data_IF_761866301416
#
_entry.id   IF_761866301416
#
_cell.length_a   1.000
_cell.length_b   1.000
_cell.length_c   1.000
_cell.angle_alpha   90.00
_cell.angle_beta   90.00
_cell.angle_gamma   90.00
#
_symmetry.space_group_name_H-M   'P 1'
#
loop_
_entity.id
_entity.type
_entity.pdbx_description
1 polymer ?
#
# COMPACT_ATOMS: atom_id res chain seq x y z
N UNK A 1 11.45 -2.80 -24.68
CA UNK A 1 9.89 -1.95 -24.24
C UNK A 1 8.84 -1.21 -25.23
N UNK A 2 7.79 -1.33 -25.35
CA UNK A 2 6.82 -0.76 -26.48
C UNK A 2 6.24 0.54 -25.72
N UNK A 3 6.77 1.48 -25.90
CA UNK A 3 5.73 2.95 -25.23
C UNK A 3 4.67 3.01 -26.36
N UNK A 4 3.76 3.58 -25.66
CA UNK A 4 2.52 4.07 -26.29
C UNK A 4 2.10 5.35 -25.60
N UNK A 5 0.90 6.23 -26.67
CA UNK A 5 0.84 7.27 -26.25
C UNK A 5 -0.57 6.99 -25.69
N UNK A 6 -0.78 8.55 -25.43
CA UNK A 6 -2.42 8.56 -25.34
C UNK A 6 -3.44 8.06 -25.88
N UNK A 7 -3.37 8.65 -27.26
CA UNK A 7 -4.47 8.54 -28.13
C UNK A 7 -3.94 6.61 -28.45
N UNK A 8 -3.59 5.91 -28.47
CA UNK A 8 -3.09 4.59 -28.77
C UNK A 8 -3.82 3.87 -27.49
N UNK A 9 -3.85 4.76 -25.94
CA UNK A 9 -4.76 4.04 -24.83
C UNK A 9 -5.99 4.24 -25.16
N UNK A 10 -6.16 5.78 -25.61
CA UNK A 10 -7.64 5.79 -25.61
C UNK A 10 -8.47 4.42 -26.62
N UNK A 11 -7.83 4.35 -28.07
CA UNK A 11 -8.19 3.76 -28.56
C UNK A 11 -8.30 2.19 -28.03
N UNK A 12 -7.43 1.84 -27.03
CA UNK A 12 -7.25 0.35 -26.49
C UNK A 12 -8.35 0.56 -25.50
N UNK A 13 -8.64 1.51 -24.48
CA UNK A 13 -9.83 0.96 -23.78
C UNK A 13 -11.31 1.12 -24.34
N UNK A 14 -11.22 1.83 -25.72
CA UNK A 14 -12.90 1.79 -26.61
C UNK A 14 -12.79 0.18 -26.87
N UNK A 15 -11.92 -0.25 -27.69
CA UNK A 15 -11.82 -1.30 -28.36
C UNK A 15 -11.92 -2.78 -27.36
N UNK A 16 -11.39 -2.75 -26.08
CA UNK A 16 -10.91 -4.14 -25.27
C UNK A 16 -11.56 -3.70 -23.86
N UNK A 17 -12.13 -5.04 -23.19
CA UNK A 17 -12.22 -4.96 -21.84
C UNK A 17 -11.38 -4.70 -20.87
N UNK A 18 -11.26 -3.29 -20.58
CA UNK A 18 -10.03 -2.74 -19.69
C UNK A 18 -10.23 -2.70 -18.31
N UNK A 19 -9.23 -2.89 -17.37
CA UNK A 19 -9.41 -3.24 -16.26
C UNK A 19 -8.30 -1.99 -15.54
N UNK A 20 -8.74 -1.00 -14.71
CA UNK A 20 -7.90 0.50 -14.09
C UNK A 20 -7.43 -0.52 -12.93
N UNK A 21 -6.26 -0.18 -12.48
CA UNK A 21 -5.26 -0.74 -11.08
C UNK A 21 -4.83 0.51 -11.00
N UNK A 22 -5.03 1.32 -9.63
CA UNK A 22 -4.47 2.06 -8.68
C UNK A 22 -3.57 2.32 -7.80
N UNK A 23 -2.35 2.28 -7.36
CA UNK A 23 -2.01 2.66 -6.10
C UNK A 23 -1.66 4.25 -6.04
N UNK A 24 -0.95 4.01 -4.76
CA UNK A 24 -0.76 5.84 -3.94
C UNK A 24 -0.19 6.54 -5.08
N UNK A 25 0.21 6.40 -6.08
CA UNK A 25 1.07 7.29 -6.86
C UNK A 25 -0.83 8.10 -7.65
N UNK A 26 -2.01 7.16 -7.84
CA UNK A 26 -3.09 8.24 -7.87
C UNK A 26 -3.66 9.52 -6.92
N UNK A 27 -3.54 8.50 -5.37
CA UNK A 27 -3.89 9.47 -4.26
C UNK A 27 -2.98 10.68 -3.95
N UNK A 28 -1.87 10.86 -4.76
CA UNK A 28 -0.92 11.50 -4.39
C UNK A 28 -1.44 13.03 -4.95
N UNK A 29 -1.67 12.89 -6.27
CA UNK A 29 -2.02 14.02 -7.10
C UNK A 29 -3.37 15.17 -6.56
N UNK A 30 -3.65 14.23 -5.19
CA UNK A 30 -4.86 15.02 -5.08
C UNK A 30 -4.54 15.57 -3.38
N UNK A 31 -3.54 15.04 -2.70
CA UNK A 31 -2.82 15.43 -1.62
C UNK A 31 -1.36 15.08 -1.24
N UNK A 32 -0.59 16.08 -1.32
CA UNK A 32 1.01 15.56 -1.32
C UNK A 32 1.10 14.74 -0.27
N UNK A 33 0.11 14.99 0.76
CA UNK A 33 0.22 14.33 2.33
C UNK A 33 0.65 12.81 2.37
N UNK A 34 -0.03 11.89 1.27
CA UNK A 34 0.22 10.95 0.89
C UNK A 34 1.36 10.68 0.54
N UNK A 35 2.33 11.12 0.29
CA UNK A 35 3.52 10.98 -0.40
C UNK A 35 4.64 10.73 0.97
N UNK A 36 4.44 11.19 1.76
CA UNK A 36 5.31 11.24 3.32
C UNK A 36 4.53 10.34 4.89
N UNK A 37 3.81 9.86 4.95
CA UNK A 37 3.47 9.00 6.42
C UNK A 37 4.39 9.36 6.86
N UNK A 38 5.61 8.91 7.20
CA UNK A 38 6.64 9.58 8.28
C UNK A 38 6.62 11.17 9.11
N UNK A 39 6.22 11.84 8.31
CA UNK A 39 5.72 13.46 8.67
C UNK A 39 4.53 13.52 9.63
N UNK A 40 4.01 12.50 9.48
CA UNK A 40 2.63 12.52 10.50
C UNK A 40 2.26 11.91 11.69
N UNK A 41 3.77 10.55 11.89
CA UNK A 41 3.28 9.72 13.14
C UNK A 41 3.32 10.34 14.13
N UNK A 42 3.83 11.44 14.77
CA UNK A 42 3.84 11.54 16.12
C UNK A 42 2.06 12.28 16.23
N UNK A 43 1.82 12.86 15.15
CA UNK A 43 0.01 13.30 15.01
C UNK A 43 -0.90 12.03 15.41
N UNK A 44 -0.73 10.92 14.55
CA UNK A 44 -1.80 9.75 14.81
C UNK A 44 -0.98 9.29 16.10
N UNK A 45 0.28 9.06 16.32
CA UNK A 45 0.39 8.77 18.10
C UNK A 45 -0.62 9.37 19.01
N UNK A 46 -0.94 10.73 18.90
CA UNK A 46 -1.41 11.06 19.71
C UNK A 46 -2.74 11.12 19.30
N UNK A 47 -3.03 10.76 18.33
CA UNK A 47 -4.27 10.40 18.05
C UNK A 47 -4.93 9.36 18.30
N UNK A 48 -4.39 8.15 18.10
CA UNK A 48 -4.02 6.32 18.53
C UNK A 48 -4.38 7.00 20.38
N UNK A 49 -3.24 7.61 21.02
CA UNK A 49 -3.38 7.46 22.57
C UNK A 49 -4.77 7.89 22.90
N UNK A 50 -5.52 8.90 22.52
CA UNK A 50 -6.69 9.59 22.76
C UNK A 50 -7.75 8.65 22.52
N UNK A 51 -8.10 8.27 20.92
CA UNK A 51 -8.85 7.97 20.24
C UNK A 51 -9.10 6.43 19.51
N UNK A 52 -7.78 6.03 19.89
CA UNK A 52 -7.19 4.13 19.46
C UNK A 52 -8.74 3.38 19.88
N UNK A 53 -9.30 2.33 19.56
CA UNK A 53 -10.14 1.23 19.33
C UNK A 53 -9.43 -0.13 19.32
N UNK A 54 -8.87 -0.89 20.18
CA UNK A 54 -8.40 -1.96 20.40
C UNK A 54 -9.03 -3.28 20.56
N UNK A 55 -9.97 -3.69 20.48
CA UNK A 55 -10.82 -5.07 20.89
C UNK A 55 -10.17 -6.42 20.33
N UNK A 56 -11.17 -7.45 21.32
CA UNK A 56 -11.01 -8.81 20.77
C UNK A 56 -12.44 -9.59 20.80
N UNK A 57 -12.78 -10.32 20.44
CA UNK A 57 -14.33 -10.76 20.01
C UNK A 57 -13.53 -12.35 19.67
N UNK A 58 -13.24 -12.74 20.76
CA UNK A 58 -12.79 -14.36 21.20
C UNK A 58 -13.26 -14.80 22.84
N UNK A 59 -12.55 -16.46 22.36
CA UNK A 59 -12.55 -16.28 24.07
C UNK A 59 -11.36 -15.63 25.09
N UNK A 60 -11.52 -15.97 26.41
CA UNK A 60 -11.13 -14.77 27.46
C UNK A 60 -9.14 -14.60 27.10
N UNK A 61 -9.15 -16.57 27.00
CA UNK A 61 -7.77 -16.42 27.16
C UNK A 61 -7.04 -15.65 25.90
N UNK A 62 -7.44 -15.58 24.74
CA UNK A 62 -7.22 -15.08 23.44
C UNK A 62 -7.53 -13.89 23.69
N UNK A 63 -8.36 -13.20 24.52
CA UNK A 63 -8.72 -11.99 24.62
C UNK A 63 -7.56 -11.64 25.53
N UNK A 64 -7.39 -12.44 26.94
CA UNK A 64 -5.94 -11.59 28.02
C UNK A 64 -4.79 -11.54 27.08
N UNK A 65 -4.77 -12.27 26.11
CA UNK A 65 -2.92 -12.30 25.66
C UNK A 65 -3.04 -10.65 24.88
N UNK A 66 -4.03 -11.07 23.81
CA UNK A 66 -3.88 -9.74 23.28
C UNK A 66 -3.86 -8.43 23.92
N UNK A 67 -4.83 -8.09 25.12
CA UNK A 67 -5.45 -7.10 25.73
C UNK A 67 -3.50 -6.53 26.40
N UNK A 68 -3.49 -7.85 27.02
CA UNK A 68 -2.46 -7.57 27.68
C UNK A 68 -0.93 -7.18 27.41
N UNK A 69 -0.60 -7.36 26.30
CA UNK A 69 0.32 -7.42 25.25
C UNK A 69 0.33 -5.95 24.50
N UNK A 70 -0.57 -5.25 23.94
CA UNK A 70 -1.12 -4.14 23.77
C UNK A 70 -0.90 -2.95 24.57
N UNK A 71 -1.74 -3.11 26.10
CA UNK A 71 -1.57 -2.21 26.89
C UNK A 71 -0.08 -2.41 27.28
N UNK A 72 0.81 -3.02 27.46
CA UNK A 72 2.55 -2.88 28.46
C UNK A 72 3.09 -1.77 26.85
N UNK A 73 2.68 -2.17 25.82
CA UNK A 73 3.40 -1.67 25.08
C UNK A 73 2.53 0.31 25.05
N UNK A 74 1.35 0.10 24.79
CA UNK A 74 0.87 1.46 25.22
C UNK A 74 1.21 2.17 26.33
N UNK A 75 1.37 1.87 27.59
CA UNK A 75 1.79 2.30 28.54
C UNK A 75 3.29 2.70 28.64
N UNK A 76 3.87 1.91 27.69
CA UNK A 76 5.69 2.78 27.78
C UNK A 76 5.75 3.83 26.49
N UNK A 77 4.53 3.82 25.47
CA UNK A 77 4.69 4.73 24.68
C UNK A 77 3.82 6.14 24.96
N UNK A 78 2.93 5.89 25.90
CA UNK A 78 1.97 7.07 26.05
C UNK A 78 2.38 8.50 26.28
N UNK A 79 3.67 8.72 26.54
CA UNK A 79 4.35 9.85 26.84
C UNK A 79 5.82 10.40 25.65
N UNK A 80 5.36 9.54 24.80
CA UNK A 80 6.40 9.64 23.99
C UNK A 80 6.71 11.14 23.35
N UNK A 81 7.79 11.95 23.09
CA UNK A 81 7.94 12.92 22.56
C UNK A 81 8.05 12.78 20.53
N UNK A 82 8.17 13.49 20.07
CA UNK A 82 8.38 13.28 18.91
C UNK A 82 9.06 12.46 18.05
N UNK A 83 10.79 12.68 18.66
CA UNK A 83 11.71 12.62 18.41
C UNK A 83 12.07 10.95 19.24
N UNK A 84 11.22 10.74 20.07
CA UNK A 84 10.93 9.38 20.57
C UNK A 84 10.42 8.42 19.39
N UNK A 85 9.32 8.94 18.98
CA UNK A 85 8.13 8.38 17.95
C UNK A 85 9.52 7.58 17.11
N UNK A 86 10.02 8.65 16.08
CA UNK A 86 10.82 8.79 15.32
C UNK A 86 12.07 7.60 15.33
N UNK A 87 12.56 7.94 16.60
CA UNK A 87 13.70 6.94 17.12
C UNK A 87 13.41 5.37 16.96
N UNK A 88 12.03 4.74 17.64
CA UNK A 88 11.25 4.16 17.18
C UNK A 88 11.89 3.11 15.95
N UNK A 89 12.15 3.74 15.14
CA UNK A 89 12.44 3.54 13.38
C UNK A 89 14.23 3.54 12.84
N UNK A 90 14.71 4.15 13.81
CA UNK A 90 16.34 4.83 13.60
C UNK A 90 16.92 3.68 14.49
N UNK A 91 16.18 2.85 15.77
CA UNK A 91 16.59 1.71 16.53
C UNK A 91 15.76 0.30 15.37
N UNK A 92 15.20 0.43 15.30
CA UNK A 92 14.50 -1.19 14.39
C UNK A 92 15.92 -0.81 13.13
N UNK A 93 16.16 0.37 12.46
CA UNK A 93 17.13 0.08 11.64
C UNK A 93 18.47 -0.33 12.09
N UNK A 94 19.29 0.27 13.64
CA UNK A 94 20.23 -0.05 14.14
C UNK A 94 20.16 -2.04 14.38
N UNK A 95 18.83 -2.57 14.55
CA UNK A 95 18.82 -3.94 15.01
C UNK A 95 18.65 -4.99 13.22
N UNK A 96 18.03 -4.01 12.03
CA UNK A 96 18.20 -4.23 11.02
C UNK A 96 19.67 -4.77 10.49
N UNK A 97 20.42 -4.00 10.57
CA UNK A 97 21.94 -3.57 10.89
C UNK A 97 22.82 -4.46 11.48
N UNK A 98 22.37 -4.79 12.66
CA UNK A 98 23.45 -5.97 13.83
C UNK A 98 23.12 -7.00 13.17
N UNK A 99 21.99 -7.46 12.42
CA UNK A 99 21.73 -8.64 11.85
C UNK A 99 21.98 -8.88 10.49
N UNK A 100 22.07 -7.95 9.52
CA UNK A 100 23.35 -8.37 8.71
C UNK A 100 24.68 -8.05 8.48
N UNK A 101 25.22 -7.27 9.65
CA UNK A 101 26.63 -7.20 9.57
C UNK A 101 27.70 -8.35 10.20
N UNK A 102 26.54 -9.14 11.13
CA UNK A 102 26.93 -10.13 11.53
C UNK A 102 26.95 -11.83 10.26
N UNK A 103 27.97 -11.96 10.38
CA UNK A 103 27.98 -12.57 8.97
C UNK A 103 27.58 -14.62 9.88
N UNK A 104 28.32 -14.54 10.84
CA UNK A 104 28.03 -15.78 11.85
C UNK A 104 26.68 -15.95 12.13
N UNK A 105 25.56 -15.15 12.26
CA UNK A 105 24.47 -14.96 12.55
C UNK A 105 23.90 -14.97 11.72
N UNK A 106 23.98 -14.53 10.67
CA UNK A 106 23.90 -14.64 9.11
C UNK A 106 23.32 -16.12 8.81
N UNK A 107 24.54 -17.10 9.01
CA UNK A 107 25.01 -17.70 8.25
C UNK A 107 23.69 -18.84 9.15
N UNK A 108 23.43 -18.58 10.52
CA UNK A 108 22.45 -19.67 11.51
C UNK A 108 21.17 -19.41 11.05
N UNK A 109 21.30 -18.05 11.15
CA UNK A 109 19.15 -17.70 10.45
C UNK A 109 19.19 -18.70 8.77
N UNK A 110 19.77 -18.40 7.98
CA UNK A 110 19.90 -19.17 6.88
C UNK A 110 19.84 -20.54 6.90
N UNK A 111 20.72 -21.17 8.06
CA UNK A 111 20.55 -22.86 8.20
C UNK A 111 19.47 -23.51 8.78
N UNK A 112 18.43 -22.34 9.76
CA UNK A 112 17.86 -22.75 10.88
C UNK A 112 16.75 -23.38 9.93
N UNK A 113 16.39 -23.22 9.01
CA UNK A 113 15.10 -24.16 8.53
C UNK A 113 13.95 -23.12 8.65
N UNK A 114 14.12 -22.44 9.64
CA UNK A 114 12.82 -21.50 9.66
C UNK A 114 12.26 -19.52 8.84
N UNK A 115 13.46 -19.61 8.10
CA UNK A 115 13.12 -18.52 7.18
C UNK A 115 12.18 -19.00 5.73
N UNK A 116 11.30 -17.91 5.45
CA UNK A 116 10.68 -18.67 4.54
C UNK A 116 11.23 -17.55 2.79
N UNK A 117 11.25 -18.04 1.62
CA UNK A 117 11.69 -17.52 0.56
C UNK A 117 10.55 -17.94 -0.34
N UNK A 118 9.70 -16.16 -0.54
CA UNK A 118 8.65 -16.55 -1.59
C UNK A 118 9.06 -17.33 -2.70
N UNK A 119 7.79 -17.90 -3.40
CA UNK A 119 8.38 -18.15 -4.80
C UNK A 119 8.96 -17.40 -5.90
N UNK A 120 8.75 -16.22 -5.58
CA UNK A 120 10.15 -15.13 -6.37
C UNK A 120 11.43 -14.99 -5.96
N UNK A 121 11.44 -15.97 -4.90
CA UNK A 121 12.99 -15.68 -4.60
C UNK A 121 13.03 -14.45 -3.69
N UNK A 122 12.59 -13.98 -3.36
CA UNK A 122 12.27 -12.48 -2.18
C UNK A 122 12.36 -13.58 -0.92
N UNK A 123 13.20 -13.34 -0.12
CA UNK A 123 13.06 -13.88 1.24
C UNK A 123 12.78 -13.02 2.46
N UNK A 124 12.67 -13.81 3.71
CA UNK A 124 12.71 -12.58 5.01
C UNK A 124 13.55 -11.68 5.09
N UNK A 125 14.78 -12.49 4.79
CA UNK A 125 16.54 -11.66 5.12
C UNK A 125 16.31 -10.34 4.14
N UNK A 126 15.75 -10.54 2.76
CA UNK A 126 15.94 -10.07 1.33
C UNK A 126 14.86 -8.63 2.31
N UNK A 127 13.48 -8.53 2.70
CA UNK A 127 13.01 -7.31 3.60
C UNK A 127 13.83 -6.53 4.67
N UNK A 128 14.98 -7.11 5.34
CA UNK A 128 15.80 -6.61 5.90
C UNK A 128 16.65 -6.34 5.33
N UNK A 129 17.21 -6.78 4.11
CA UNK A 129 18.24 -6.02 3.64
C UNK A 129 18.13 -4.47 2.49
N UNK A 130 16.51 -4.98 2.05
CA UNK A 130 15.79 -3.34 2.01
C UNK A 130 15.58 -2.35 2.51
N UNK A 131 15.30 -3.28 3.89
CA UNK A 131 15.20 -1.69 5.35
C UNK A 131 16.80 -1.18 5.38
N UNK A 132 18.02 -1.83 4.98
CA UNK A 132 19.44 -1.07 5.65
C UNK A 132 19.30 -0.46 3.89
N UNK A 133 19.51 -0.70 2.86
CA UNK A 133 19.01 -0.61 1.73
C UNK A 133 18.75 1.13 1.30
N UNK A 134 17.36 0.83 1.68
CA UNK A 134 16.30 2.44 1.29
C UNK A 134 16.85 3.16 2.60
N UNK A 135 17.23 2.79 3.80
CA UNK A 135 17.09 3.68 4.61
C UNK A 135 19.01 4.60 4.47
N UNK A 136 19.81 4.66 3.10
CA UNK A 136 20.40 5.33 3.18
C UNK A 136 19.90 6.80 2.76
N UNK A 137 18.72 7.09 2.04
CA UNK A 137 18.22 7.92 2.35
C UNK A 137 17.23 8.51 3.35
N UNK A 138 17.51 8.06 4.36
CA UNK A 138 16.56 8.53 5.82
C UNK A 138 15.27 6.84 6.19
N UNK A 139 15.26 6.64 7.48
CA UNK A 139 14.30 5.83 7.78
C UNK A 139 12.74 5.94 7.62
N UNK A 140 12.50 7.45 7.20
CA UNK A 140 11.29 7.66 6.01
C UNK A 140 10.96 7.37 5.25
N UNK A 141 11.96 6.72 4.10
CA UNK A 141 12.44 6.35 2.55
C UNK A 141 12.21 4.92 3.09
N UNK A 142 12.07 3.96 4.12
CA UNK A 142 11.82 2.83 4.02
C UNK A 142 10.22 2.19 4.09
N UNK A 143 10.22 1.44 3.17
CA UNK A 143 8.42 0.90 3.06
C UNK A 143 7.87 0.70 4.13
N UNK A 144 6.96 1.10 4.55
CA UNK A 144 6.09 0.95 5.96
C UNK A 144 5.81 -0.43 6.01
N UNK A 145 5.85 -1.48 5.03
CA UNK A 145 5.74 -2.74 5.65
C UNK A 145 6.68 -3.66 5.72
N UNK A 146 7.53 -3.27 5.54
CA UNK A 146 8.77 -3.85 5.94
C UNK A 146 9.14 -3.88 7.61
N UNK A 147 8.88 -3.22 8.23
CA UNK A 147 9.52 -2.65 9.76
C UNK A 147 8.94 -4.10 11.17
N UNK A 148 7.80 -4.68 10.71
CA UNK A 148 7.34 -5.87 11.13
C UNK A 148 7.76 -7.10 10.79
N UNK A 149 8.73 -7.44 10.00
CA UNK A 149 9.27 -8.21 9.98
C UNK A 149 10.77 -8.60 10.99
N UNK A 150 11.10 -7.31 11.83
CA UNK A 150 12.17 -7.40 12.27
C UNK A 150 11.73 -7.83 13.79
N UNK A 151 10.20 -7.71 14.17
CA UNK A 151 9.59 -9.03 15.09
C UNK A 151 9.60 -10.14 14.92
N UNK A 152 9.83 -10.65 13.28
CA UNK A 152 10.29 -12.16 13.75
C UNK A 152 11.21 -12.17 13.52
N UNK A 153 12.54 -11.41 13.02
CA UNK A 153 13.64 -11.99 13.59
C UNK A 153 14.08 -11.87 14.93
N UNK A 154 13.41 -10.86 15.74
CA UNK A 154 13.87 -10.60 17.18
C UNK A 154 13.15 -12.55 17.72
N UNK A 155 12.31 -12.58 18.07
CA UNK A 155 12.08 -13.81 18.00
C UNK A 155 12.57 -15.39 17.92
N UNK A 156 12.67 -15.17 16.03
CA UNK A 156 13.80 -16.09 15.85
C UNK A 156 15.31 -16.41 16.38
N UNK A 157 15.55 -15.04 16.34
CA UNK A 157 16.89 -15.21 17.18
C UNK A 157 16.99 -15.40 18.55
N UNK A 158 15.97 -15.10 19.41
CA UNK A 158 15.35 -15.59 20.88
C UNK A 158 15.96 -17.38 20.69
N UNK A 159 14.56 -17.67 20.38
CA UNK A 159 14.13 -19.28 20.05
C UNK A 159 15.18 -20.36 19.79
N UNK A 160 16.40 -19.72 18.83
CA UNK A 160 17.52 -20.26 18.17
C UNK A 160 18.24 -20.29 19.18
N UNK A 161 18.22 -19.67 20.48
CA UNK A 161 19.78 -19.41 21.35
C UNK A 161 20.07 -19.22 21.08
N UNK A 162 20.67 -18.54 20.19
CA UNK A 162 22.19 -17.96 19.65
C UNK A 162 23.33 -17.36 21.16
N UNK A 163 24.37 -18.11 21.40
CA UNK A 163 25.06 -17.51 22.21
C UNK A 163 25.64 -16.17 21.98
N UNK A 164 25.59 -15.49 23.19
CA UNK A 164 25.65 -14.24 23.51
C UNK A 164 27.15 -13.72 22.68
N UNK A 165 28.11 -14.88 22.76
CA UNK A 165 29.66 -14.66 21.87
C UNK A 165 29.53 -14.35 20.52
N UNK A 166 27.96 -15.12 20.09
CA UNK A 166 28.19 -14.83 18.56
C UNK A 166 27.19 -13.68 18.06
N UNK A 167 25.83 -13.54 19.33
CA UNK A 167 25.00 -12.44 18.75
C UNK A 167 24.85 -11.70 19.97
N UNK A 168 24.67 -10.55 20.28
CA UNK A 168 23.94 -9.67 21.74
C UNK A 168 23.40 -8.60 20.56
N UNK A 169 21.94 -8.34 21.38
CA UNK A 169 21.04 -7.47 20.92
C UNK A 169 21.55 -6.00 20.93
N UNK A 170 21.54 -5.05 20.17
CA UNK A 170 21.47 -3.65 20.25
C UNK A 170 21.12 -3.03 22.02
N UNK A 171 22.10 -3.00 22.58
CA UNK A 171 21.35 -2.25 23.93
C UNK A 171 21.06 -0.70 23.65
N UNK A 172 19.90 -0.52 24.48
CA UNK A 172 19.15 0.80 24.76
C UNK A 172 18.42 0.70 23.44
N UNK A 173 18.32 0.13 22.94
CA UNK A 173 16.92 -0.09 21.58
C UNK A 173 15.51 -0.22 21.98
N UNK A 174 15.45 0.99 21.49
CA UNK A 174 13.56 1.39 21.98
C UNK A 174 12.91 0.08 20.89
N UNK A 175 13.13 0.03 19.96
CA UNK A 175 12.57 -1.24 18.84
C UNK A 175 12.34 -2.42 19.35
N UNK A 176 13.70 -2.87 20.07
CA UNK A 176 13.77 -3.98 20.60
C UNK A 176 13.12 -4.04 22.01
N UNK A 177 12.61 -3.16 22.93
CA UNK A 177 12.04 -3.02 24.08
C UNK A 177 10.81 -3.13 23.80
N UNK A 178 10.08 -2.40 23.05
CA UNK A 178 8.87 -2.52 22.42
C UNK A 178 8.22 -3.94 21.92
N UNK A 179 9.01 -4.33 21.44
CA UNK A 179 8.76 -5.42 20.90
C UNK A 179 8.56 -7.05 22.33
N UNK A 180 9.61 -6.46 22.89
CA UNK A 180 10.38 -7.24 24.29
C UNK A 180 8.55 -7.40 25.42
N UNK A 181 8.40 -5.75 25.37
CA UNK A 181 7.37 -5.87 26.69
C UNK A 181 5.77 -6.19 25.83
N UNK A 182 5.49 -6.20 24.24
CA UNK A 182 4.66 -6.09 23.24
C UNK A 182 4.21 -8.00 23.40
N UNK A 183 5.56 -9.10 23.98
CA UNK A 183 4.91 -10.39 24.31
C UNK A 183 4.92 -10.75 25.37
N UNK A 184 4.37 -9.78 26.51
CA UNK A 184 4.45 -9.95 28.25
C UNK A 184 3.63 -10.89 29.08
N UNK A 185 2.59 -11.22 27.83
CA UNK A 185 1.67 -12.49 28.01
C UNK A 185 2.25 -13.77 27.93
N UNK A 186 1.94 -14.64 29.67
CA UNK A 186 2.49 -15.85 29.87
C UNK A 186 1.61 -16.87 28.70
N UNK A 187 0.86 -16.64 28.16
CA UNK A 187 -0.38 -16.87 27.38
C UNK A 187 0.10 -17.78 26.30
N UNK A 188 0.58 -19.01 26.23
CA UNK A 188 0.88 -19.83 24.64
C UNK A 188 -0.17 -20.72 24.22
N UNK A 189 -0.45 -20.10 23.05
CA UNK A 189 -1.07 -21.31 21.99
C UNK A 189 -0.52 -22.66 21.18
N UNK A 190 0.84 -21.83 20.62
CA UNK A 190 1.69 -23.18 20.31
C UNK A 190 1.78 -24.07 20.88
N UNK A 191 2.51 -25.43 20.31
CA UNK A 191 2.12 -26.66 20.69
C UNK A 191 3.51 -26.51 21.35
N UNK A 192 3.58 -27.71 22.39
CA UNK A 192 5.31 -27.86 22.77
C UNK A 192 6.06 -28.06 21.43
N UNK A 193 7.34 -27.50 22.12
CA UNK A 193 8.20 -27.84 20.66
C UNK A 193 7.99 -27.27 19.10
N UNK A 194 7.00 -26.67 18.93
CA UNK A 194 6.55 -26.24 17.73
C UNK A 194 7.25 -24.65 17.72
N UNK A 195 8.56 -24.56 17.84
CA UNK A 195 8.95 -23.33 17.40
C UNK A 195 8.86 -22.27 16.47
N UNK A 196 8.18 -22.20 15.09
CA UNK A 196 7.32 -22.21 13.87
C UNK A 196 5.96 -21.55 14.35
N UNK A 197 5.52 -22.16 14.89
CA UNK A 197 3.76 -21.65 15.74
C UNK A 197 4.37 -20.71 16.84
N UNK A 198 5.18 -21.02 17.86
CA UNK A 198 5.81 -20.24 18.47
C UNK A 198 5.95 -18.47 18.28
N UNK A 199 7.15 -18.53 17.27
CA UNK A 199 7.51 -17.30 16.44
C UNK A 199 6.33 -16.75 15.51
N UNK A 200 5.61 -17.58 15.11
CA UNK A 200 4.32 -16.57 14.38
C UNK A 200 3.42 -16.00 15.34
N UNK A 201 2.95 -17.00 16.37
CA UNK A 201 2.04 -16.30 17.81
C UNK A 201 3.23 -15.18 18.51
N UNK A 202 4.10 -15.25 18.42
CA UNK A 202 4.89 -13.99 19.40
C UNK A 202 4.84 -12.91 18.23
N UNK A 203 4.71 -13.08 17.10
CA UNK A 203 5.24 -12.18 15.99
C UNK A 203 3.34 -11.87 16.25
N UNK A 204 2.58 -12.27 15.66
CA UNK A 204 1.11 -11.85 15.15
C UNK A 204 0.19 -11.00 16.14
N UNK A 205 0.56 -11.64 17.39
CA UNK A 205 0.29 -11.27 18.85
C UNK A 205 0.80 -10.35 19.68
N UNK A 206 1.86 -9.95 18.96
CA UNK A 206 2.63 -8.80 19.62
C UNK A 206 1.90 -7.35 19.74
N UNK A 207 2.36 -7.08 20.89
CA UNK A 207 1.22 -5.61 21.11
C UNK A 207 1.95 -4.55 20.28
N UNK A 208 3.37 -4.74 19.77
CA UNK A 208 3.79 -3.45 19.22
C UNK A 208 3.45 -4.04 17.81
N UNK A 209 2.86 -4.96 17.28
CA UNK A 209 2.25 -5.22 16.10
C UNK A 209 1.26 -4.52 15.99
N UNK A 210 0.92 -4.72 16.86
CA UNK A 210 -1.11 -4.22 17.18
C UNK A 210 -0.77 -2.59 17.39
N UNK A 211 0.25 -1.93 17.74
CA UNK A 211 -0.02 -0.64 17.91
C UNK A 211 0.87 0.05 16.26
N UNK A 212 1.56 -0.65 16.30
CA UNK A 212 2.17 -0.70 14.56
C UNK A 212 1.35 -0.21 13.44
N UNK A 213 0.25 -1.09 13.17
CA UNK A 213 -0.70 -0.85 12.50
C UNK A 213 -2.06 -0.15 13.22
N UNK A 214 -2.37 0.13 14.12
CA UNK A 214 -3.29 1.29 14.28
C UNK A 214 -2.24 2.40 14.26
N UNK A 215 -1.08 2.78 14.45
CA UNK A 215 -0.54 4.33 14.34
C UNK A 215 -0.25 4.28 12.57
N UNK A 216 -0.55 3.24 12.02
CA UNK A 216 -0.36 3.67 10.32
C UNK A 216 -1.41 3.70 10.07
N UNK A 217 -2.34 3.03 9.95
CA UNK A 217 -3.81 3.00 9.44
C UNK A 217 -4.15 4.79 9.93
N UNK A 218 -4.23 5.59 10.90
CA UNK A 218 -4.43 6.68 12.03
C UNK A 218 -3.45 7.36 11.17
N UNK A 219 -2.28 7.58 10.43
CA UNK A 219 -1.37 8.05 9.19
C UNK A 219 -1.79 8.12 8.44
N UNK A 220 -2.71 7.36 7.87
CA UNK A 220 -2.84 7.24 6.24
C UNK A 220 -4.37 7.48 6.25
N UNK A 221 -5.23 7.74 7.60
CA UNK A 221 -6.37 8.14 7.46
C UNK A 221 -6.04 9.65 7.35
N UNK A 222 -5.23 10.44 8.00
CA UNK A 222 -4.84 11.52 7.60
C UNK A 222 -5.99 12.50 8.04
N UNK A 223 -6.13 12.66 9.19
CA UNK A 223 -7.66 13.90 9.68
C UNK A 223 -8.77 13.74 9.22
N UNK A 224 -9.03 12.62 8.08
CA UNK A 224 -9.99 12.74 7.31
C UNK A 224 -9.52 12.91 5.64
N UNK A 225 -8.65 13.39 5.44
CA UNK A 225 -8.78 13.65 3.86
C UNK A 225 -8.37 12.19 3.61
N UNK A 226 -8.51 10.94 3.82
CA UNK A 226 -8.07 9.94 3.14
C UNK A 226 -10.21 8.94 2.81
N UNK A 227 -10.82 9.91 3.64
CA UNK A 227 -11.98 9.65 3.20
C UNK A 227 -13.16 10.79 2.84
N UNK A 228 -12.62 11.81 3.08
CA UNK A 228 -13.23 12.85 2.39
C UNK A 228 -12.61 13.87 1.67
N UNK A 229 -13.29 13.88 0.14
CA UNK A 229 -12.29 14.53 -0.95
C UNK A 229 -12.43 16.09 -0.87
N UNK A 230 -13.39 17.02 -0.56
CA UNK A 230 -13.45 18.07 -0.14
C UNK A 230 -12.24 18.41 1.14
N UNK A 231 -11.41 17.41 1.80
CA UNK A 231 -10.34 17.95 2.69
C UNK A 231 -9.11 17.78 1.99
N UNK A 232 -8.71 17.76 0.88
CA UNK A 232 -7.68 17.88 -0.14
C UNK A 232 -7.14 18.10 -0.78
N UNK A 233 -6.14 18.94 -0.84
CA UNK A 233 -5.19 20.24 -0.93
C UNK A 233 -5.59 20.65 -2.49
N UNK A 234 -5.46 19.33 -3.31
CA UNK A 234 -5.49 19.98 -4.54
C UNK A 234 -6.78 19.74 -5.58
N UNK A 235 -7.78 19.21 -4.63
CA UNK A 235 -9.41 19.03 -5.05
C UNK A 235 -10.15 19.74 -6.01
N UNK A 236 -9.42 21.79 -6.03
CA UNK A 236 -10.04 22.45 -6.16
C UNK A 236 -9.31 22.53 -8.42
N UNK A 237 -8.10 21.95 -8.53
CA UNK A 237 -7.02 22.25 -9.59
C UNK A 237 -7.74 20.78 -10.68
N UNK A 238 -8.43 19.92 -9.94
CA UNK A 238 -9.00 18.49 -10.17
C UNK A 238 -9.90 18.70 -11.24
N UNK A 239 -9.79 18.68 -12.82
CA UNK A 239 -11.09 18.59 -13.16
C UNK A 239 -12.05 17.31 -13.32
N UNK A 240 -12.88 17.29 -12.47
CA UNK A 240 -13.54 16.37 -11.59
C UNK A 240 -14.47 15.61 -12.55
N UNK A 241 -15.03 16.52 -13.76
CA UNK A 241 -15.72 15.58 -14.68
C UNK A 241 -14.71 14.98 -15.78
N UNK A 242 -13.67 15.47 -16.32
CA UNK A 242 -12.71 14.95 -17.15
C UNK A 242 -12.76 13.38 -16.88
N UNK A 243 -11.82 13.49 -15.19
CA UNK A 243 -11.67 12.21 -14.45
C UNK A 243 -12.41 11.23 -14.36
N UNK A 244 -13.80 12.09 -14.44
CA UNK A 244 -15.02 10.89 -14.52
C UNK A 244 -15.45 10.28 -15.67
N UNK A 245 -14.90 11.05 -16.47
CA UNK A 245 -15.36 10.76 -18.04
C UNK A 245 -14.31 9.31 -18.28
N UNK A 246 -13.15 9.48 -18.23
CA UNK A 246 -11.80 8.50 -18.04
C UNK A 246 -12.14 7.32 -17.20
N UNK A 247 -12.21 8.05 -16.14
CA UNK A 247 -12.16 6.41 -15.28
C UNK A 247 -13.56 5.55 -15.31
N UNK A 248 -14.71 6.44 -15.81
CA UNK A 248 -16.12 5.50 -16.08
C UNK A 248 -16.13 4.55 -17.50
N UNK A 249 -15.09 5.16 -18.64
CA UNK A 249 -14.33 4.19 -19.86
C UNK A 249 -13.99 2.57 -19.26
N UNK A 250 -13.58 1.85 -18.21
CA UNK A 250 -13.07 0.87 -17.76
C UNK A 250 -14.39 0.08 -17.17
N UNK A 251 -14.20 -0.71 -17.40
CA UNK A 251 -14.92 -1.68 -17.17
C UNK A 251 -15.19 -2.41 -15.67
N UNK A 252 -13.75 -2.29 -14.99
CA UNK A 252 -13.17 -2.34 -13.35
C UNK A 252 -12.12 -1.59 -13.18
N UNK A 253 -12.85 -1.01 -11.69
CA UNK A 253 -11.87 -0.27 -11.40
C UNK A 253 -11.28 -0.58 -10.13
N UNK A 254 -10.36 -1.11 -9.84
CA UNK A 254 -9.19 -1.94 -8.54
C UNK A 254 -8.25 -0.64 -8.26
N UNK A 255 -7.95 -0.70 -6.63
CA UNK A 255 -7.01 0.13 -6.07
C UNK A 255 -6.83 -0.61 -4.91
N UNK A 256 -5.51 -0.27 -4.76
CA UNK A 256 -4.42 -1.07 -3.96
C UNK A 256 -4.76 0.18 -2.68
N UNK A 257 -4.69 1.31 -2.78
CA UNK A 257 -4.60 2.11 -1.64
C UNK A 257 -5.89 1.95 -0.60
N UNK A 258 -5.87 2.54 0.80
CA UNK A 258 -7.11 2.09 1.33
C UNK A 258 -8.06 3.29 1.41
N UNK A 259 -7.71 4.29 1.10
CA UNK A 259 -8.01 5.30 1.29
C UNK A 259 -9.85 5.40 -0.06
N UNK A 260 -11.15 6.57 0.35
CA UNK A 260 -11.71 6.41 -0.59
C UNK A 260 -12.41 7.56 -1.65
N UNK A 261 -11.10 7.84 -2.19
CA UNK A 261 -10.83 9.19 -2.94
C UNK A 261 -12.10 8.46 -4.02
N UNK A 262 -11.63 7.01 -4.89
CA UNK A 262 -12.44 6.97 -5.88
C UNK A 262 -14.13 6.98 -5.84
N UNK A 263 -14.22 6.26 -4.85
CA UNK A 263 -15.71 6.37 -4.48
C UNK A 263 -16.34 7.74 -4.19
N UNK A 264 -15.65 8.61 -4.40
CA UNK A 264 -15.88 10.21 -4.23
C UNK A 264 -16.22 10.56 -5.61
N UNK A 265 -15.07 10.68 -6.31
CA UNK A 265 -14.84 10.80 -7.73
C UNK A 265 -15.96 9.90 -8.54
N UNK A 266 -15.94 8.72 -8.54
CA UNK A 266 -17.14 7.73 -9.59
C UNK A 266 -18.24 6.67 -8.50
N UNK A 267 -18.97 7.51 -8.10
CA UNK A 267 -20.01 6.79 -6.50
C UNK A 267 -20.78 5.73 -7.51
N UNK A 268 -20.86 5.64 -8.48
CA UNK A 268 -22.10 4.82 -9.36
C UNK A 268 -21.55 3.68 -9.52
N UNK A 269 -19.78 3.65 -9.51
CA UNK A 269 -19.27 2.57 -10.01
C UNK A 269 -18.34 1.57 -8.55
N UNK A 270 -18.62 0.26 -9.06
CA UNK A 270 -18.03 -1.09 -8.01
C UNK A 270 -16.24 -0.39 -7.99
N UNK A 271 -15.49 -0.01 -6.69
CA UNK A 271 -14.36 -0.03 -6.58
C UNK A 271 -13.71 -1.40 -5.49
N UNK A 272 -12.94 -2.23 -6.45
CA UNK A 272 -12.54 -3.45 -5.67
C UNK A 272 -11.47 -3.13 -4.93
N UNK A 273 -11.34 -2.84 -3.71
CA UNK A 273 -10.13 -2.50 -2.79
C UNK A 273 -9.48 -3.81 -2.84
N UNK A 274 -8.44 -4.14 -2.84
CA UNK A 274 -7.02 -5.23 -3.25
C UNK A 274 -6.47 -5.30 -1.72
N UNK A 275 -6.21 -4.13 -0.69
CA UNK A 275 -5.75 -4.18 0.83
C UNK A 275 -6.40 -3.99 1.65
N UNK A 276 -7.72 -3.48 1.52
CA UNK A 276 -8.97 -3.58 2.64
C UNK A 276 -9.01 -1.80 2.44
N UNK A 277 -9.88 -1.14 3.37
CA UNK A 277 -10.64 -0.31 2.78
C UNK A 277 -10.67 0.67 4.62
N UNK A 278 -11.01 1.92 4.64
CA UNK A 278 -11.47 2.24 5.67
C UNK A 278 -12.96 2.04 5.69
N UNK A 279 -13.53 1.53 6.73
CA UNK A 279 -14.73 1.40 6.47
C UNK A 279 -15.74 2.70 7.76
N UNK A 280 -16.77 3.31 7.39
CA UNK A 280 -17.44 4.86 8.31
C UNK A 280 -18.37 3.48 8.80
N UNK A 281 -18.81 4.41 10.21
CA UNK A 281 -19.67 3.81 10.86
C UNK A 281 -20.02 2.55 11.37
N UNK A 282 -19.02 2.03 11.30
CA UNK A 282 -19.27 0.41 11.19
C UNK A 282 -18.16 -0.45 12.25
N UNK A 283 -18.42 -1.42 13.40
CA UNK A 283 -17.45 -1.86 13.79
C UNK A 283 -16.80 -3.51 13.07
N UNK A 284 -15.96 -3.51 12.60
CA UNK A 284 -15.56 -4.85 11.98
C UNK A 284 -15.03 -6.11 12.51
N UNK A 285 -15.23 -6.87 12.69
CA UNK A 285 -14.69 -8.13 13.34
C UNK A 285 -13.29 -8.78 12.10
N UNK A 286 -11.97 -8.45 12.23
CA UNK A 286 -11.18 -9.32 11.37
C UNK A 286 -10.09 -10.15 12.21
N UNK A 287 -9.72 -11.52 12.51
CA UNK A 287 -9.33 -12.34 13.01
C UNK A 287 -9.48 -12.24 14.48
N UNK A 288 -11.27 -12.07 14.92
CA UNK A 288 -11.28 -11.71 16.39
C UNK A 288 -10.79 -10.40 17.19
N UNK A 289 -10.38 -9.77 16.26
CA UNK A 289 -9.95 -8.36 16.55
C UNK A 289 -10.66 -7.20 16.29
N UNK A 290 -10.68 -6.23 16.50
CA UNK A 290 -11.66 -4.85 16.49
C UNK A 290 -10.44 -3.80 16.33
N UNK A 291 -10.12 -3.62 15.15
CA UNK A 291 -9.45 -2.26 14.95
C UNK A 291 -10.11 -1.18 13.89
N UNK A 292 -9.62 0.06 15.10
CA UNK A 292 -10.36 1.07 14.42
C UNK A 292 -10.30 2.51 15.53
N UNK A 293 -10.88 3.82 15.26
CA UNK A 293 -10.87 4.62 16.14
C UNK A 293 -11.92 6.13 16.09
N UNK A 294 -12.21 6.11 17.01
CA UNK A 294 -13.26 7.74 17.08
C UNK A 294 -12.65 8.77 16.35
N UNK A 295 -13.15 9.24 15.19
CA UNK A 295 -13.21 10.67 14.58
C UNK A 295 -14.22 11.80 14.73
N UNK A 296 -14.57 12.83 15.31
CA UNK A 296 -15.41 13.93 14.80
C UNK A 296 -17.11 12.68 15.24
N UNK A 297 -17.13 12.02 16.17
CA UNK A 297 -18.18 11.24 16.98
C UNK A 297 -18.37 10.03 16.66
N UNK A 298 -17.62 9.94 14.87
CA UNK A 298 -17.82 9.13 13.93
C UNK A 298 -16.62 7.66 14.71
N UNK A 299 -17.19 6.25 14.14
CA UNK A 299 -16.38 5.23 14.28
C UNK A 299 -15.79 4.76 13.32
N UNK A 300 -14.64 4.86 12.83
CA UNK A 300 -14.01 4.61 11.37
C UNK A 300 -12.98 2.85 11.73
N UNK A 301 -13.84 2.03 10.92
CA UNK A 301 -13.27 0.72 11.52
C UNK A 301 -11.63 0.67 9.85
N UNK A 302 -10.49 -0.36 10.44
CA UNK A 302 -9.49 -0.40 9.11
C UNK A 302 -9.09 -1.63 9.92
N UNK A 303 -10.53 -2.59 10.18
CA UNK A 303 -9.41 -3.74 10.82
C UNK A 303 -9.27 -4.95 9.23
N UNK A 304 -9.56 -4.99 8.10
CA UNK A 304 -9.56 -5.51 7.12
C UNK A 304 -8.54 -4.71 6.21
N UNK A 305 -7.92 -3.30 6.74
CA UNK A 305 -5.90 -3.18 6.11
C UNK A 305 -5.46 -3.94 6.80
N UNK A 306 -4.93 -4.42 5.74
CA UNK A 306 -3.40 -4.77 5.55
C UNK A 306 -2.23 -4.38 5.56
N UNK A 307 -1.51 -4.02 6.32
CA UNK A 307 -0.67 -3.16 6.97
C UNK A 307 0.73 -3.94 7.57
N UNK A 308 1.27 -3.78 7.16
CA UNK A 308 2.77 -4.66 7.54
C UNK A 308 3.29 -5.30 6.44
N UNK A 309 4.30 -6.53 7.12
CA UNK A 309 5.19 -7.21 5.72
C UNK A 309 4.34 -8.57 5.19
N UNK A 310 4.74 -8.83 4.13
CA UNK A 310 4.41 -9.42 3.22
C UNK A 310 3.99 -11.26 3.92
N UNK A 311 4.53 -11.81 4.64
CA UNK A 311 4.79 -12.95 4.91
C UNK A 311 3.83 -12.95 6.35
N UNK A 312 3.75 -11.96 7.04
CA UNK A 312 3.23 -12.34 8.32
C UNK A 312 1.86 -11.87 8.52
N UNK A 313 2.35 -10.14 8.11
CA UNK A 313 0.85 -9.77 8.25
C UNK A 313 -0.05 -9.52 6.76
N UNK A 314 0.44 -9.50 5.32
CA UNK A 314 -0.73 -9.73 4.35
C UNK A 314 -1.10 -11.35 4.06
N UNK A 315 0.12 -12.23 4.17
CA UNK A 315 -0.13 -13.82 4.21
C UNK A 315 -0.97 -14.28 5.45
N UNK A 316 -0.32 -14.55 6.16
CA UNK A 316 -0.26 -15.55 7.58
C UNK A 316 -1.94 -15.30 8.17
N UNK A 317 -1.78 -13.91 7.76
CA UNK A 317 -3.31 -13.66 8.73
C UNK A 317 -4.66 -13.31 8.03
N UNK A 318 -3.99 -13.52 6.31
CA UNK A 318 -5.57 -13.61 5.92
C UNK A 318 -6.15 -15.35 6.10
N UNK A 319 -4.66 -16.21 6.09
CA UNK A 319 -5.24 -17.62 6.27
C UNK A 319 -5.67 -17.83 7.42
N UNK A 320 -5.38 -16.87 8.11
CA UNK A 320 -5.99 -17.12 9.71
C UNK A 320 -7.60 -16.37 9.57
N UNK A 321 -7.84 -15.56 9.26
CA UNK A 321 -9.09 -14.69 8.85
C UNK A 321 -9.72 -16.15 8.41
N UNK A 322 -9.33 -16.69 7.14
CA UNK A 322 -10.32 -17.22 6.51
C UNK A 322 -10.75 -18.49 7.38
N UNK A 323 -9.99 -19.05 8.07
CA UNK A 323 -10.06 -20.24 9.15
C UNK A 323 -11.30 -19.96 10.57
N UNK A 324 -10.68 -18.42 10.73
CA UNK A 324 -11.80 -18.08 11.45
C UNK A 324 -13.07 -17.64 10.98
N UNK A 325 -13.05 -17.08 9.90
CA UNK A 325 -14.57 -16.61 9.09
C UNK A 325 -15.70 -17.07 9.41
N UNK A 326 -15.12 -18.61 9.48
CA UNK A 326 -16.55 -20.05 10.03
C UNK A 326 -17.39 -19.48 11.16
N UNK A 327 -17.16 -18.40 12.00
CA UNK A 327 -17.38 -17.62 13.05
C UNK A 327 -18.44 -16.55 12.45
N UNK A 328 -19.68 -16.44 12.95
CA UNK A 328 -20.25 -15.84 12.24
C UNK A 328 -20.11 -14.38 12.54
N UNK A 329 -19.25 -13.84 13.90
CA UNK A 329 -19.14 -12.52 14.45
C UNK A 329 -17.86 -12.32 13.38
N UNK A 330 -16.55 -13.43 12.77
CA UNK A 330 -15.48 -12.63 11.87
C UNK A 330 -16.05 -12.09 10.13
N UNK A 331 -16.20 -10.77 9.90
CA UNK A 331 -15.71 -10.54 7.93
C UNK A 331 -15.32 -11.51 7.67
N UNK A 332 -16.32 -12.22 6.50
CA UNK A 332 -15.53 -13.12 5.73
C UNK A 332 -14.76 -12.14 4.72
N UNK A 333 -13.50 -12.44 4.30
CA UNK A 333 -12.66 -11.79 3.65
C UNK A 333 -12.35 -12.67 2.51
N UNK A 334 -13.04 -11.70 0.92
CA UNK A 334 -12.55 -12.29 -0.01
C UNK A 334 -11.12 -11.94 -0.52
N UNK A 335 -10.55 -13.39 -0.95
CA UNK A 335 -9.37 -13.81 -1.63
C UNK A 335 -9.15 -12.99 -2.56
N UNK A 336 -7.81 -11.68 -2.54
CA UNK A 336 -7.14 -10.77 -3.70
C UNK A 336 -7.46 -11.96 -5.07
N UNK A 337 -6.71 -13.37 -5.23
CA UNK A 337 -7.13 -14.28 -6.60
C UNK A 337 -9.04 -14.22 -6.51
N UNK A 338 -9.29 -14.33 -5.74
CA UNK A 338 -11.25 -14.46 -6.08
C UNK A 338 -11.37 -13.31 -7.19
N UNK A 339 -11.46 -11.85 -6.43
CA UNK A 339 -12.12 -10.65 -7.15
C UNK A 339 -11.15 -10.49 -7.93
N UNK A 340 -9.94 -10.88 -8.48
CA UNK A 340 -9.68 -10.60 -9.54
C UNK A 340 -9.81 -11.43 -10.29
N UNK A 341 -10.33 -12.81 -10.33
CA UNK A 341 -10.83 -13.78 -10.95
C UNK A 341 -12.17 -13.68 -11.60
N UNK A 342 -13.05 -13.16 -10.48
CA UNK A 342 -14.19 -12.91 -10.35
C UNK A 342 -14.57 -11.21 -11.26
N UNK A 343 -13.51 -10.75 -11.45
CA UNK A 343 -13.62 -9.22 -12.39
C UNK A 343 -13.06 -9.77 -14.02
N UNK A 344 -12.20 -10.96 -13.82
CA UNK A 344 -11.23 -10.73 -15.45
C UNK A 344 -12.89 -12.32 -16.01
N UNK A 345 -13.40 -13.05 -15.44
CA UNK A 345 -14.53 -13.95 -15.65
C UNK A 345 -15.14 -12.81 -16.27
N UNK A 346 -16.11 -12.56 -15.00
CA UNK A 346 -17.52 -11.97 -14.98
C UNK A 346 -17.47 -10.36 -16.38
N UNK A 347 -16.48 -9.76 -16.01
CA UNK A 347 -16.29 -8.77 -17.03
C UNK A 347 -15.73 -8.82 -18.30
N UNK A 348 -14.88 -10.07 -18.92
CA UNK A 348 -14.07 -10.68 -19.56
C UNK A 348 -12.87 -9.76 -20.05
N UNK A 349 -12.53 -9.07 -18.94
CA UNK A 349 -11.32 -8.67 -19.04
C UNK A 349 -9.95 -8.90 -19.40
N UNK A 350 -9.63 -8.45 -20.68
CA UNK A 350 -8.55 -9.15 -20.80
C UNK A 350 -6.84 -8.08 -21.21
N UNK A 351 -7.00 -6.44 -20.50
CA UNK A 351 -6.32 -5.54 -20.75
C UNK A 351 -6.28 -5.18 -19.11
N UNK A 352 -5.24 -4.54 -18.71
CA UNK A 352 -4.76 -3.92 -17.25
C UNK A 352 -4.39 -2.97 -17.50
N UNK A 353 -5.13 -1.78 -17.59
CA UNK A 353 -4.01 -0.44 -17.06
C UNK A 353 -3.43 -0.29 -15.70
N UNK A 354 -2.20 -0.08 -15.26
CA UNK A 354 -1.84 -0.16 -13.97
C UNK A 354 -0.92 1.26 -13.98
N UNK A 355 -2.08 2.32 -12.32
CA UNK A 355 -1.06 3.87 -12.36
C UNK A 355 -0.70 3.98 -10.82
N UNK A 356 0.50 4.07 -10.96
CA UNK A 356 0.92 4.56 -9.55
C UNK A 356 1.16 3.73 -8.68
N UNK A 357 0.91 2.18 -9.34
CA UNK A 357 1.35 0.64 -8.12
C UNK A 357 3.12 1.19 -7.76
N UNK A 358 3.78 0.73 -6.39
CA UNK A 358 4.48 0.47 -6.64
C UNK A 358 5.12 -0.96 -6.89
N UNK A 359 5.96 -1.25 -7.47
CA UNK A 359 5.96 -2.97 -8.18
C UNK A 359 6.87 -3.27 -7.06
N UNK A 360 7.68 -3.13 -6.59
CA UNK A 360 8.53 -3.61 -5.66
C UNK A 360 8.04 -3.99 -4.43
N UNK A 361 6.80 -3.70 -3.95
CA UNK A 361 5.86 -3.93 -2.88
C UNK A 361 5.06 -4.87 -3.35
N UNK A 362 4.22 -4.71 -4.25
CA UNK A 362 2.91 -5.13 -4.66
C UNK A 362 3.33 -6.56 -6.01
N UNK A 363 4.30 -6.97 -6.13
CA UNK A 363 4.91 -7.72 -7.26
C UNK A 363 3.99 -9.22 -7.24
N UNK A 364 3.38 -9.40 -5.86
CA UNK A 364 2.09 -10.24 -5.79
C UNK A 364 0.98 -10.04 -6.58
N UNK A 365 0.07 -8.99 -6.68
CA UNK A 365 -0.85 -7.90 -7.23
C UNK A 365 -0.53 -8.70 -8.84
N UNK A 366 0.93 -8.14 -9.33
CA UNK A 366 1.25 -8.43 -10.54
C UNK A 366 0.84 -10.04 -11.16
N UNK A 367 1.49 -11.01 -10.59
CA UNK A 367 1.78 -12.14 -10.51
C UNK A 367 0.27 -12.67 -10.04
N UNK A 368 -1.10 -12.27 -9.70
CA UNK A 368 -2.09 -12.88 -9.35
C UNK A 368 -2.78 -12.65 -10.53
N UNK A 369 -2.35 -11.24 -11.16
CA UNK A 369 -3.00 -10.78 -12.72
C UNK A 369 -2.65 -11.85 -13.57
N UNK A 370 -1.08 -11.94 -13.77
CA UNK A 370 -0.71 -12.96 -14.85
C UNK A 370 -1.49 -14.55 -14.67
N UNK A 371 -1.56 -15.16 -13.46
CA UNK A 371 -1.98 -16.34 -12.48
C UNK A 371 -3.32 -16.74 -13.37
N UNK A 372 -4.22 -15.66 -13.15
CA UNK A 372 -5.70 -15.43 -13.35
C UNK A 372 -6.49 -14.92 -14.39
N UNK A 373 -5.30 -14.71 -15.31
CA UNK A 373 -5.16 -14.45 -16.80
C UNK A 373 -5.50 -15.83 -17.65
N UNK A 374 -4.07 -16.97 -16.27
CA UNK A 374 -3.89 -17.60 -17.88
C UNK A 374 -4.93 -18.76 -17.43
N UNK A 375 -5.99 -18.74 -16.14
CA UNK A 375 -6.66 -19.84 -15.24
C UNK A 375 -7.84 -19.65 -16.19
N UNK A 376 -8.34 -18.15 -16.72
CA UNK A 376 -9.01 -17.88 -17.00
C UNK A 376 -9.28 -18.01 -18.71
N UNK A 377 -7.93 -18.48 -19.45
CA UNK A 377 -7.52 -18.51 -20.73
C UNK A 377 -8.38 -17.62 -21.68
N UNK A 378 -7.46 -16.51 -21.12
CA UNK A 378 -7.62 -14.98 -22.09
C UNK A 378 -6.78 -15.14 -22.89
N UNK A 379 -7.19 -14.82 -24.16
CA UNK A 379 -6.54 -14.97 -25.61
C UNK A 379 -6.05 -13.33 -25.69
N UNK A 380 -4.56 -13.03 -26.10
CA UNK A 380 -4.23 -11.83 -26.23
C UNK A 380 -3.73 -10.74 -24.87
N UNK A 381 -3.86 -11.47 -24.12
CA UNK A 381 -3.68 -10.85 -22.91
C UNK A 381 -3.00 -9.13 -23.04
N UNK A 382 -3.24 -7.86 -22.37
CA UNK A 382 -2.30 -6.74 -22.65
C UNK A 382 -1.64 -6.36 -20.97
N UNK A 383 -1.12 -5.74 -20.39
CA UNK A 383 -0.54 -5.27 -19.26
C UNK A 383 -0.40 -3.78 -20.21
N UNK A 384 -0.89 -2.44 -19.60
CA UNK A 384 -0.11 -0.81 -19.74
C UNK A 384 0.38 -0.29 -18.28
N UNK A 385 1.43 -0.11 -18.31
CA UNK A 385 2.17 0.27 -16.98
C UNK A 385 1.90 1.93 -17.37
N UNK A 386 1.51 3.03 -16.73
CA UNK A 386 2.12 3.81 -16.50
C UNK A 386 3.00 4.44 -15.69
N UNK A 387 4.24 4.78 -16.60
CA UNK A 387 5.33 5.42 -15.55
C UNK A 387 5.41 6.94 -15.63
N UNK A 388 6.20 7.09 -14.39
CA UNK A 388 6.14 8.78 -14.17
C UNK A 388 7.50 9.49 -14.65
N UNK A 389 8.80 8.81 -14.20
CA UNK A 389 10.01 8.75 -14.41
C UNK A 389 10.36 7.52 -15.40
N UNK A 390 11.46 7.45 -16.36
CA UNK A 390 12.03 6.44 -17.23
C UNK A 390 12.07 5.04 -16.17
N UNK A 391 12.75 5.93 -15.07
CA UNK A 391 13.09 4.56 -14.02
C UNK A 391 11.94 3.96 -13.61
N UNK A 392 11.15 4.38 -13.71
CA UNK A 392 9.71 3.58 -13.03
C UNK A 392 9.40 2.24 -14.17
N UNK A 393 9.82 3.11 -15.50
CA UNK A 393 9.36 1.74 -16.65
C UNK A 393 10.48 0.92 -16.66
N UNK A 394 11.47 1.23 -16.43
CA UNK A 394 12.97 0.40 -16.50
C UNK A 394 12.95 -1.21 -14.95
N UNK A 395 12.08 0.01 -13.62
CA UNK A 395 12.15 -1.05 -12.73
C UNK A 395 10.83 -1.82 -12.90
N UNK A 396 9.22 -1.76 -13.30
CA UNK A 396 8.91 -2.60 -13.88
C UNK A 396 8.51 -3.38 -14.81
N UNK A 397 9.75 -3.22 -15.61
CA UNK A 397 9.94 -4.18 -16.80
C UNK A 397 10.85 -5.53 -16.03
N UNK A 398 11.60 -4.92 -15.08
CA UNK A 398 12.62 -6.18 -15.19
C UNK A 398 11.99 -6.95 -13.93
N UNK A 399 10.97 -6.17 -12.84
CA UNK A 399 10.15 -6.52 -11.86
C UNK A 399 9.05 -7.91 -12.31
N UNK A 400 8.86 -7.13 -13.82
CA UNK A 400 7.48 -8.15 -14.27
C UNK A 400 8.10 -9.15 -14.52
N UNK A 401 9.61 -9.30 -14.79
CA UNK A 401 10.23 -10.66 -15.73
C UNK A 401 10.50 -11.54 -14.56
N UNK A 402 11.03 -10.80 -13.65
CA UNK A 402 11.62 -11.43 -12.02
C UNK A 402 10.31 -11.90 -11.80
N UNK A 403 9.31 -11.54 -11.33
CA UNK A 403 7.91 -12.28 -11.22
C UNK A 403 7.39 -13.70 -12.37
N UNK A 404 7.76 -13.91 -12.61
CA UNK A 404 7.77 -15.28 -13.92
C UNK A 404 8.40 -16.18 -12.87
N UNK A 405 7.85 -16.68 -12.12
CA UNK A 405 8.47 -17.87 -11.49
C UNK A 405 7.08 -18.82 -11.02
N UNK A 406 6.87 -19.20 -12.32
CA UNK A 406 5.09 -20.02 -12.01
C UNK A 406 5.75 -22.05 -12.80
N UNK A 407 4.86 -22.54 -13.30
CA UNK A 407 5.08 -23.65 -14.07
C UNK A 407 5.19 -23.24 -15.45
N UNK A 408 5.98 -24.33 -15.95
CA UNK A 408 6.60 -23.89 -17.28
C UNK A 408 5.05 -23.62 -18.17
N UNK A 409 4.13 -23.65 -18.28
CA UNK A 409 3.36 -23.34 -18.86
C UNK A 409 2.47 -22.26 -19.00
N UNK A 410 2.53 -22.12 -17.67
CA UNK A 410 2.12 -20.69 -17.18
C UNK A 410 3.13 -19.38 -17.29
N UNK A 411 4.22 -19.66 -17.32
CA UNK A 411 5.79 -19.49 -17.48
C UNK A 411 5.54 -18.62 -19.33
N UNK A 412 5.42 -19.81 -19.89
CA UNK A 412 5.23 -19.05 -21.03
C UNK A 412 4.12 -18.27 -21.67
N UNK A 413 2.85 -18.78 -20.83
CA UNK A 413 1.67 -17.87 -21.06
C UNK A 413 2.46 -16.44 -20.44
N UNK A 414 3.19 -16.06 -19.76
CA UNK A 414 3.39 -14.70 -18.82
C UNK A 414 3.99 -13.94 -19.72
N UNK A 415 5.21 -14.81 -20.29
CA UNK A 415 6.22 -14.16 -21.20
C UNK A 415 5.81 -13.54 -22.47
N UNK A 416 4.55 -14.13 -23.27
CA UNK A 416 3.78 -13.50 -24.42
C UNK A 416 2.39 -13.02 -23.71
N UNK A 417 2.59 -12.03 -22.44
CA UNK A 417 1.72 -10.79 -22.62
C UNK A 417 2.06 -9.71 -22.87
N UNK A 418 1.14 -9.06 -23.59
CA UNK A 418 2.14 -7.45 -24.25
C UNK A 418 1.65 -6.97 -23.31
N UNK A 419 3.06 -6.33 -23.01
CA UNK A 419 3.60 -5.00 -22.13
C UNK A 419 3.85 -3.89 -22.66
N UNK A 420 3.06 -2.83 -22.71
CA UNK A 420 3.10 -1.57 -22.94
C UNK A 420 3.26 -0.69 -21.95
N UNK A 421 4.31 0.46 -22.28
CA UNK A 421 4.35 1.40 -21.18
C UNK A 421 3.68 2.72 -21.91
N UNK A 422 3.48 3.63 -21.31
CA UNK A 422 2.50 4.90 -21.38
C UNK A 422 3.34 6.06 -20.01
N UNK A 423 3.94 7.49 -20.31
CA UNK A 423 3.76 8.58 -19.69
C UNK A 423 3.23 8.65 -18.99
N UNK A 424 2.76 8.72 -17.54
CA UNK A 424 1.28 9.37 -16.77
C UNK A 424 1.24 10.53 -16.56
N UNK A 425 2.36 11.47 -17.44
CA UNK A 425 2.06 12.87 -16.90
C UNK A 425 1.33 13.13 -18.05
N UNK A 426 1.24 12.59 -19.39
CA UNK A 426 0.50 13.40 -20.45
C UNK A 426 -1.24 12.70 -20.33
N UNK A 427 -1.89 11.65 -19.06
CA UNK A 427 -2.88 11.17 -18.77
C UNK A 427 -3.11 12.23 -17.85
N UNK A 428 -2.10 12.48 -17.05
CA UNK A 428 -2.42 13.71 -15.70
C UNK A 428 -2.94 15.07 -16.39
N UNK A 429 -1.92 15.66 -17.61
CA UNK A 429 -2.86 16.99 -18.10
C UNK A 429 -3.82 16.78 -18.64
N UNK A 430 -4.63 15.75 -19.46
CA UNK A 430 -5.58 15.62 -20.00
C UNK A 430 -6.89 15.27 -19.46
N UNK A 431 -6.52 14.29 -18.14
CA UNK A 431 -7.92 14.09 -17.70
C UNK A 431 -7.81 14.41 -16.22
N UNK A 432 -6.85 14.55 -15.29
CA UNK A 432 -6.88 15.07 -13.91
C UNK A 432 -7.18 16.31 -13.60
N UNK A 433 -6.24 17.21 -14.07
CA UNK A 433 -5.76 19.18 -14.03
C UNK A 433 -6.78 19.60 -15.08
N UNK A 434 -7.20 20.55 -14.20
CA UNK A 434 -8.05 22.02 -14.97
C UNK A 434 -6.71 22.40 -15.86
N UNK A 435 -7.10 22.09 -17.12
CA UNK A 435 -6.11 22.82 -18.51
C UNK A 435 -5.56 24.48 -18.11
N UNK A 436 -4.97 24.84 -17.42
CA UNK A 436 -4.18 26.06 -17.49
C UNK A 436 -4.37 27.09 -19.15
N UNK A 437 -5.86 26.63 -19.51
CA UNK A 437 -6.08 27.33 -20.95
C UNK A 437 -7.17 28.14 -20.86
N UNK A 438 -7.43 29.00 -19.78
CA UNK A 438 -7.55 30.11 -19.56
C UNK A 438 -7.22 31.44 -19.14
N UNK A 439 -5.38 31.42 -19.30
CA UNK A 439 -5.42 32.69 -19.19
C UNK A 439 -6.24 33.75 -20.07
N UNK A 440 -7.00 34.01 -19.41
CA UNK A 440 -7.32 35.73 -20.36
C UNK A 440 -6.47 36.49 -20.84
N UNK A 441 -6.47 36.13 -22.19
CA UNK A 441 -5.14 37.01 -23.23
C UNK A 441 -5.72 38.31 -22.34
N UNK A 442 -4.99 39.39 -22.01
CA UNK A 442 -5.11 40.61 -21.89
C UNK A 442 -4.50 41.04 -22.70
N UNK A 443 -5.19 41.73 -23.56
CA UNK A 443 -4.88 42.61 -24.94
C UNK A 443 -5.07 44.23 -24.69
N UNK A 444 -4.14 44.72 -24.94
CA UNK A 444 -4.55 46.31 -24.86
C UNK A 444 -4.86 46.62 -26.31
N UNK A 445 -6.30 47.19 -25.54
CA UNK A 445 -6.35 48.40 -27.46
C UNK A 445 -6.18 48.80 -27.63
N UNK A 446 -5.34 49.32 -28.72
CA UNK A 446 -4.46 50.35 -29.96
C UNK A 446 -5.76 51.23 -30.12
N UNK A 447 -4.90 52.69 -30.47
CA UNK A 447 -5.78 53.57 -30.70
C UNK A 447 -6.82 53.37 -32.16
N UNK A 448 -6.42 52.27 -32.67
CA UNK A 448 -7.23 52.35 -34.34
C UNK A 448 -8.12 50.87 -33.71
N UNK A 449 -8.76 50.45 -32.43
CA UNK A 449 -9.09 50.14 -32.07
C UNK A 449 -9.31 48.35 -32.28
N UNK A 450 -8.06 48.05 -32.47
CA UNK A 450 -7.38 46.54 -32.27
C UNK A 450 -7.04 45.77 -30.99
N UNK A 451 -7.25 44.82 -30.75
CA UNK A 451 -6.74 44.23 -29.64
C UNK A 451 -5.04 43.39 -29.72
N UNK A 452 -4.12 44.24 -29.18
CA UNK A 452 -3.03 43.48 -29.17
C UNK A 452 -2.45 42.20 -28.21
N UNK A 453 -2.17 40.77 -28.26
CA UNK A 453 -1.51 40.55 -27.70
C UNK A 453 -0.14 40.59 -26.89
N UNK A 454 -0.39 40.92 -25.40
CA UNK A 454 0.69 41.07 -24.88
C UNK A 454 2.00 40.01 -24.53
N UNK A 455 1.80 38.86 -25.17
CA UNK A 455 2.69 37.77 -25.12
C UNK A 455 3.48 37.73 -26.53
N UNK A 456 2.71 38.10 -27.59
CA UNK A 456 3.20 37.64 -28.83
C UNK A 456 3.70 38.72 -30.07
N UNK A 457 2.95 40.06 -29.39
CA UNK A 457 3.12 40.89 -29.90
C UNK A 457 3.09 41.26 -31.78
N UNK A 458 2.68 40.79 -32.10
CA UNK A 458 2.46 40.14 -33.68
C UNK A 458 0.93 39.61 -34.09
N UNK A 459 0.03 39.73 -33.18
CA UNK A 459 -1.53 39.47 -33.33
C UNK A 459 -2.39 40.88 -33.44
N UNK A 460 -2.80 41.05 -34.26
CA UNK A 460 -3.97 42.05 -34.32
C UNK A 460 -5.21 41.06 -34.55
N UNK A 461 -6.42 41.17 -33.82
CA UNK A 461 -7.25 41.07 -34.10
C UNK A 461 -7.70 42.56 -34.47
N UNK A 462 -8.94 42.40 -35.81
CA UNK A 462 -9.88 42.91 -36.24
C UNK A 462 -11.47 42.50 -36.64
N UNK A 463 -12.40 42.87 -35.57
CA UNK A 463 -13.59 42.51 -35.85
C UNK A 463 -14.12 41.20 -35.06
N UNK A 464 -15.55 41.63 -34.98
CA UNK A 464 -15.86 41.16 -33.30
C UNK A 464 -16.53 39.42 -33.64
N UNK A 465 -15.71 38.49 -34.18
CA UNK A 465 -15.98 36.67 -34.01
C UNK A 465 -15.33 36.27 -34.57
N UNK A 466 -13.68 36.34 -33.28
CA UNK A 466 -12.69 35.62 -33.26
C UNK A 466 -12.83 34.47 -32.60
N UNK A 467 -13.52 33.38 -33.17
CA UNK A 467 -12.88 31.80 -32.09
C UNK A 467 -11.72 31.21 -32.69
N UNK A 468 -10.93 31.50 -31.57
CA UNK A 468 -9.41 30.50 -31.98
C UNK A 468 -9.78 29.55 -31.53
N UNK A 469 -9.70 28.53 -32.99
CA UNK A 469 -9.27 26.62 -32.87
C UNK A 469 -8.49 26.48 -32.06
N UNK A 470 -8.32 25.36 -31.32
CA UNK A 470 -7.52 24.97 -30.34
C UNK A 470 -5.91 24.76 -30.91
#
# INVERSE_FOLDING_TARGET
>A
MRKINVTEINTIINEENCAFLCGNGFSMNFDKSFTTIFNRLYEAHKNLIRNGVFKTKSNNTFKKKNIINYKEVLQYIKYSKEDEILKIFQDALIFANSILNNSELVNILENSNQLMTTTFGVGQLDLVKQICQSSKDGVQYVNIEYWTILIYFYFLIKELDVSKEIYDFPKDNIFITLVYIGDKSEIIFAKNGDIKGKILESTLLNGFNTYYRLLFCIAIFNNGKAVNYEQLENNKNINLNSLQLFLNQFNAILTLNYDKILEQIIPNKQIYHLHGEFVLNKQEVVQNQILGFKYNNEYISFSDILIGDYFYNKVQKNIINVMSSKDHENKKMIHLSHIINEIIHQKKINTFFIMGMSIQNDQHILKTIMSELYLNKIRNPKIIYGYYEEKDMTDFHETFHNAIKFSEELNEYALNIDVRYVDIKEILAIHFFNNETNKEIKGNMTKDGNIECQICKNVIITDEEGIIND
#
